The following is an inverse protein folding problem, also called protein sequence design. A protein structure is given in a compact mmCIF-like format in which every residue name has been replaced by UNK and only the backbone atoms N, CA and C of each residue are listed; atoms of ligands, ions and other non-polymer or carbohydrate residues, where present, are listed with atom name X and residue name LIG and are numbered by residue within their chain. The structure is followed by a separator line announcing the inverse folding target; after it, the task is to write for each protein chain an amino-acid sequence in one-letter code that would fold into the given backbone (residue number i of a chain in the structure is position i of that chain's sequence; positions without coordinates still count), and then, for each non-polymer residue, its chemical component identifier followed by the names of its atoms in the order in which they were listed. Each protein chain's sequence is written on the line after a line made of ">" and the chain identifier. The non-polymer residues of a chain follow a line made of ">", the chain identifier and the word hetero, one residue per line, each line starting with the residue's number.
data_IF_155851330701
#
_entry.id   IF_155851330701
#
_cell.length_a   1.000
_cell.length_b   1.000
_cell.length_c   1.000
_cell.angle_alpha   90.00
_cell.angle_beta   90.00
_cell.angle_gamma   90.00
#
_symmetry.space_group_name_H-M   'P 1'
#
loop_
_entity.id
_entity.type
_entity.pdbx_description
1 polymer ?
#
# COMPACT_ATOMS: atom_id res chain seq x y z
N UNK A 1 17.24 -28.25 -5.82
CA UNK A 1 18.64 -28.01 -6.60
C UNK A 1 19.49 -27.03 -4.85
N UNK A 2 18.82 -26.73 -4.60
CA UNK A 2 18.91 -25.56 -3.25
C UNK A 2 20.14 -26.22 -2.29
N UNK A 3 19.34 -27.52 -1.66
CA UNK A 3 19.73 -28.19 -0.52
C UNK A 3 20.97 -29.34 -0.09
N UNK A 4 21.52 -29.09 -1.82
CA UNK A 4 22.98 -30.27 -2.40
C UNK A 4 24.15 -29.75 -1.34
N UNK A 5 24.29 -28.55 -1.50
CA UNK A 5 25.71 -27.54 -1.43
C UNK A 5 25.49 -26.67 -0.01
N UNK A 6 24.33 -27.32 0.78
CA UNK A 6 24.31 -26.74 2.26
C UNK A 6 25.46 -27.46 3.33
N UNK A 7 26.31 -26.90 3.79
CA UNK A 7 27.09 -27.55 4.47
C UNK A 7 26.19 -28.16 6.18
N UNK A 8 26.64 -29.41 6.11
CA UNK A 8 25.63 -30.17 7.23
C UNK A 8 25.10 -29.19 8.72
N UNK A 9 25.81 -28.59 9.20
CA UNK A 9 25.78 -27.46 10.30
C UNK A 9 24.56 -26.18 9.93
N UNK A 10 23.94 -26.21 8.19
CA UNK A 10 22.99 -25.59 7.73
C UNK A 10 21.77 -26.01 7.15
N UNK A 11 22.02 -27.73 7.88
CA UNK A 11 20.30 -28.33 7.40
C UNK A 11 19.29 -28.07 7.99
N UNK A 12 18.98 -27.94 9.50
CA UNK A 12 18.09 -27.43 10.13
C UNK A 12 17.71 -26.02 9.41
N UNK A 13 18.49 -25.52 9.31
CA UNK A 13 18.01 -23.96 8.63
C UNK A 13 17.26 -24.33 7.63
N UNK A 14 17.98 -24.98 6.53
CA UNK A 14 17.16 -25.70 5.07
C UNK A 14 15.52 -26.44 5.66
N UNK A 15 15.59 -26.89 6.29
CA UNK A 15 14.34 -27.71 7.25
C UNK A 15 13.52 -26.44 7.50
N UNK A 16 13.73 -25.55 8.12
CA UNK A 16 12.97 -24.51 9.22
C UNK A 16 12.61 -23.33 7.63
N UNK A 17 13.72 -23.07 6.71
CA UNK A 17 13.01 -22.89 5.57
C UNK A 17 11.97 -23.07 4.73
N UNK A 18 11.84 -24.72 4.32
CA UNK A 18 10.88 -25.10 3.58
C UNK A 18 9.92 -25.51 4.72
N UNK A 19 9.16 -25.59 6.07
CA UNK A 19 8.69 -24.83 6.61
C UNK A 19 7.73 -23.94 6.53
N UNK A 20 8.98 -22.87 6.56
CA UNK A 20 8.37 -21.31 6.38
C UNK A 20 7.25 -21.53 5.14
N UNK A 21 8.38 -22.28 3.60
CA UNK A 21 8.02 -21.92 2.38
C UNK A 21 6.64 -22.56 2.76
N UNK A 22 5.88 -24.07 3.34
CA UNK A 22 4.89 -24.52 3.48
C UNK A 22 3.54 -23.74 4.24
N UNK A 23 4.23 -22.89 4.92
CA UNK A 23 3.13 -22.43 5.92
C UNK A 23 3.06 -20.49 5.25
N UNK A 24 3.27 -20.25 4.04
CA UNK A 24 3.84 -19.00 3.37
C UNK A 24 1.93 -18.65 3.89
N UNK A 25 0.65 -19.20 4.28
CA UNK A 25 -0.65 -18.80 3.94
C UNK A 25 -0.63 -17.73 5.36
N UNK A 26 0.27 -18.22 6.45
CA UNK A 26 0.19 -17.02 7.76
C UNK A 26 0.80 -15.59 7.28
N UNK A 27 1.60 -15.40 6.60
CA UNK A 27 1.52 -14.55 6.33
C UNK A 27 0.98 -13.51 5.29
N UNK A 28 0.13 -12.19 5.35
CA UNK A 28 -0.10 -11.67 4.62
C UNK A 28 0.49 -11.72 3.23
N UNK A 29 -0.30 -11.51 2.21
CA UNK A 29 0.27 -11.26 0.80
C UNK A 29 1.20 -10.30 0.31
N UNK A 30 1.29 -9.08 0.86
CA UNK A 30 2.30 -8.04 1.20
C UNK A 30 3.35 -8.09 1.62
N UNK A 31 3.76 -8.94 2.58
CA UNK A 31 4.60 -9.52 3.41
C UNK A 31 5.26 -10.52 2.50
N UNK A 32 4.79 -11.38 1.73
CA UNK A 32 5.20 -12.31 1.53
C UNK A 32 5.88 -11.67 0.01
N UNK A 33 5.05 -10.55 -0.82
CA UNK A 33 5.18 -9.96 -2.14
C UNK A 33 6.76 -9.32 -1.53
N UNK A 34 6.50 -8.56 -0.05
CA UNK A 34 7.91 -7.83 0.02
C UNK A 34 9.28 -8.36 0.35
N UNK A 35 8.89 -9.82 1.00
CA UNK A 35 10.04 -10.59 0.89
C UNK A 35 10.58 -11.14 0.16
N UNK A 36 9.64 -11.32 -1.24
CA UNK A 36 9.67 -11.91 -2.63
C UNK A 36 11.14 -11.27 -3.60
N UNK A 37 9.95 -9.81 -3.51
CA UNK A 37 11.43 -8.53 -3.47
C UNK A 37 12.66 -7.49 -2.78
N UNK A 38 13.13 -8.09 -1.98
CA UNK A 38 14.22 -8.08 -1.58
C UNK A 38 14.93 -8.93 -1.61
N UNK A 39 14.92 -10.53 -1.08
CA UNK A 39 14.95 -11.79 -1.64
C UNK A 39 15.89 -11.70 -2.96
N UNK A 40 14.93 -11.52 -3.92
CA UNK A 40 15.58 -11.24 -5.38
C UNK A 40 16.34 -10.28 -5.27
N UNK A 41 16.82 -8.86 -4.83
CA UNK A 41 17.55 -7.79 -4.51
C UNK A 41 18.75 -8.24 -3.96
N UNK A 42 18.89 -8.85 -2.61
CA UNK A 42 19.78 -9.53 -2.35
C UNK A 42 20.74 -10.66 -2.93
N UNK A 43 20.31 -11.86 -3.49
CA UNK A 43 20.31 -12.62 -4.34
C UNK A 43 21.06 -11.92 -5.48
N UNK A 44 20.66 -11.13 -6.10
CA UNK A 44 21.46 -10.47 -7.10
C UNK A 44 22.44 -9.96 -6.98
N UNK A 45 22.80 -9.28 -5.87
CA UNK A 45 23.93 -8.16 -5.03
C UNK A 45 24.78 -9.29 -4.53
N UNK A 46 24.75 -10.53 -3.74
CA UNK A 46 25.16 -11.38 -3.74
C UNK A 46 26.24 -12.24 -4.79
N UNK A 47 25.08 -12.76 -5.98
CA UNK A 47 25.51 -13.09 -7.06
C UNK A 47 26.37 -12.37 -7.78
N UNK A 48 26.57 -11.00 -7.74
CA UNK A 48 27.22 -10.43 -8.49
C UNK A 48 28.55 -9.72 -8.14
N UNK A 49 28.45 -10.53 -6.52
CA UNK A 49 29.74 -10.26 -6.17
C UNK A 49 30.61 -11.97 -6.02
N UNK A 50 29.81 -13.01 -6.48
CA UNK A 50 30.43 -13.82 -5.77
C UNK A 50 30.53 -14.39 -4.37
N UNK A 51 29.41 -13.91 -4.03
CA UNK A 51 29.30 -14.34 -2.97
C UNK A 51 27.81 -15.24 -2.46
N UNK A 52 28.58 -16.06 -1.51
CA UNK A 52 26.69 -16.74 -1.36
C UNK A 52 25.85 -16.03 -0.85
N UNK A 53 24.30 -16.25 -1.15
CA UNK A 53 23.38 -15.72 -0.62
C UNK A 53 22.80 -15.94 0.82
N UNK A 54 23.20 -17.20 1.11
CA UNK A 54 22.71 -18.04 2.54
C UNK A 54 23.59 -18.72 3.01
N UNK A 55 24.27 -18.92 4.30
CA UNK A 55 23.66 -17.88 5.12
C UNK A 55 23.82 -16.61 4.82
N UNK A 56 23.06 -15.40 5.72
CA UNK A 56 23.34 -14.26 5.51
C UNK A 56 24.57 -13.74 6.25
N UNK A 57 25.67 -13.74 5.43
CA UNK A 57 26.95 -13.03 6.28
C UNK A 57 26.47 -11.31 7.11
N UNK A 58 26.59 -11.07 8.11
CA UNK A 58 26.42 -9.51 8.97
C UNK A 58 27.26 -9.04 8.26
N UNK A 59 28.56 -9.28 7.71
CA UNK A 59 29.44 -8.53 6.84
C UNK A 59 29.40 -7.90 5.67
N UNK A 60 28.34 -9.04 4.73
CA UNK A 60 27.78 -8.91 3.47
C UNK A 60 26.36 -8.06 3.54
N UNK A 61 25.85 -8.04 4.54
CA UNK A 61 24.59 -7.28 4.86
C UNK A 61 25.01 -6.13 4.85
N UNK A 62 26.42 -5.91 6.04
CA UNK A 62 26.42 -4.19 6.02
C UNK A 62 26.53 -3.61 5.15
N UNK A 63 27.36 -4.56 3.86
CA UNK A 63 28.04 -3.33 2.88
C UNK A 63 27.03 -3.21 1.68
N UNK A 64 26.06 -4.68 1.69
CA UNK A 64 24.59 -4.22 0.93
C UNK A 64 23.88 -3.17 1.25
N UNK A 65 23.67 -3.18 2.67
CA UNK A 65 22.32 -1.68 2.78
C UNK A 65 23.56 -0.61 3.21
N UNK A 66 24.82 -0.66 3.11
CA UNK A 66 25.35 0.71 2.73
C UNK A 66 25.57 0.89 1.27
N UNK A 67 25.86 0.03 0.23
CA UNK A 67 25.69 -0.03 -1.25
C UNK A 67 24.04 0.85 -1.38
N UNK A 68 22.62 0.08 -0.62
CA UNK A 68 21.83 0.81 -0.63
C UNK A 68 21.51 2.36 -0.57
N UNK A 69 22.15 2.73 0.33
CA UNK A 69 22.17 3.64 1.13
C UNK A 69 23.15 5.21 0.21
N UNK A 70 24.45 4.47 -0.83
CA UNK A 70 24.77 5.14 -1.28
C UNK A 70 24.64 5.32 -2.41
N UNK A 71 23.65 4.64 -3.01
CA UNK A 71 22.53 4.68 -4.24
C UNK A 71 21.35 5.67 -4.13
N UNK A 72 21.63 6.32 -3.10
CA UNK A 72 20.50 7.37 -3.06
C UNK A 72 19.50 6.62 -2.56
N UNK A 73 19.05 5.03 -2.17
CA UNK A 73 17.59 4.87 -1.90
C UNK A 73 16.73 5.28 -0.50
N UNK A 74 16.10 5.60 -0.48
CA UNK A 74 15.07 6.23 0.70
C UNK A 74 15.28 5.44 1.81
N UNK A 75 15.94 6.03 2.66
CA UNK A 75 15.98 4.93 3.83
C UNK A 75 15.07 4.09 4.21
N UNK A 76 13.49 4.33 4.29
CA UNK A 76 12.57 3.24 4.65
C UNK A 76 12.64 2.20 3.66
N UNK A 77 13.15 2.45 2.30
CA UNK A 77 13.32 0.97 1.81
C UNK A 77 14.58 0.35 2.50
N UNK A 78 15.67 0.70 3.17
CA UNK A 78 16.90 -0.01 3.15
C UNK A 78 16.01 -0.35 4.59
N UNK A 79 15.66 -0.25 5.27
CA UNK A 79 15.31 -0.71 6.62
C UNK A 79 14.03 -1.71 6.53
N UNK A 80 13.21 -1.22 5.04
CA UNK A 80 12.36 -2.64 4.83
C UNK A 80 13.33 -3.73 4.27
N UNK A 81 14.43 -3.95 3.61
CA UNK A 81 15.45 -4.21 2.98
C UNK A 81 16.13 -5.58 4.25
N UNK A 82 16.74 -4.50 5.42
CA UNK A 82 17.15 -5.25 6.55
C UNK A 82 15.70 -5.78 7.49
N UNK A 83 14.84 -5.54 7.26
CA UNK A 83 13.27 -6.30 8.18
C UNK A 83 13.07 -7.13 7.55
N UNK A 84 13.13 -7.63 5.97
CA UNK A 84 12.46 -8.87 5.18
C UNK A 84 14.13 -10.39 5.36
N UNK A 85 15.26 -9.56 5.51
CA UNK A 85 16.54 -10.03 5.41
C UNK A 85 16.78 -10.96 7.26
N UNK A 86 16.13 -9.81 8.09
CA UNK A 86 15.86 -10.72 9.66
C UNK A 86 14.94 -11.56 9.80
N UNK A 87 13.61 -11.42 9.10
CA UNK A 87 12.95 -12.30 9.33
C UNK A 87 13.25 -13.81 8.48
N UNK A 88 13.68 -13.81 7.45
CA UNK A 88 14.44 -14.35 6.73
C UNK A 88 15.37 -15.80 7.66
N UNK A 89 16.39 -15.12 7.89
CA UNK A 89 17.14 -15.37 9.30
C UNK A 89 16.43 -15.70 10.63
N UNK A 90 15.26 -15.65 10.79
CA UNK A 90 14.75 -15.53 12.06
C UNK A 90 13.63 -16.89 11.78
N UNK A 91 12.88 -17.12 10.32
CA UNK A 91 12.26 -17.98 10.24
C UNK A 91 13.34 -19.23 9.96
N UNK A 92 14.77 -19.30 9.62
CA UNK A 92 15.54 -20.36 9.32
C UNK A 92 15.89 -20.70 10.88
N UNK A 93 15.77 -19.88 12.16
CA UNK A 93 16.11 -20.64 13.69
C UNK A 93 17.61 -19.44 13.24
N UNK A 94 18.37 -18.71 12.61
CA UNK A 94 19.52 -18.11 12.59
C UNK A 94 19.41 -16.97 13.10
N UNK A 95 21.05 -16.43 13.74
CA UNK A 95 20.83 -15.24 14.19
C UNK A 95 20.82 -14.04 13.52
N UNK A 96 20.06 -12.90 14.47
CA UNK A 96 19.48 -11.89 13.57
C UNK A 96 20.54 -10.78 13.47
N UNK A 97 20.56 -10.24 12.35
CA UNK A 97 21.22 -9.08 11.76
C UNK A 97 21.71 -8.29 13.01
N UNK A 98 20.26 -8.11 13.37
CA UNK A 98 20.60 -7.12 14.75
C UNK A 98 20.91 -7.57 15.97
N UNK A 99 21.39 -8.72 15.96
CA UNK A 99 22.13 -9.18 17.39
C UNK A 99 23.76 -8.79 16.71
N UNK A 100 23.92 -8.32 15.74
CA UNK A 100 25.57 -7.69 14.71
C UNK A 100 25.64 -6.33 15.44
N UNK A 101 26.48 -5.94 15.79
CA UNK A 101 26.71 -4.59 16.43
C UNK A 101 27.56 -3.77 15.54
N UNK A 102 27.76 -4.34 14.16
CA UNK A 102 28.57 -3.80 13.03
C UNK A 102 27.43 -3.30 11.83
N UNK A 103 26.72 -4.26 11.85
CA UNK A 103 24.66 -3.78 11.18
C UNK A 103 24.20 -3.12 11.94
N UNK A 104 23.80 -3.12 13.03
CA UNK A 104 23.44 -1.91 13.79
C UNK A 104 23.63 -0.58 13.69
N UNK A 105 25.24 -0.19 13.73
CA UNK A 105 25.81 0.62 13.87
C UNK A 105 25.67 1.15 12.01
N UNK A 106 25.53 0.86 11.60
CA UNK A 106 25.27 0.82 10.08
C UNK A 106 24.16 1.21 9.89
N UNK A 107 23.29 1.25 10.02
CA UNK A 107 21.73 1.08 10.12
C UNK A 107 21.14 2.32 11.13
N UNK A 108 21.82 2.36 12.22
CA UNK A 108 22.38 3.91 12.83
C UNK A 108 22.81 5.03 11.88
N UNK A 109 24.00 5.00 11.49
CA UNK A 109 24.27 5.76 10.16
C UNK A 109 23.40 6.09 9.13
N UNK A 110 23.12 5.27 8.68
CA UNK A 110 21.91 5.55 7.29
C UNK A 110 20.90 5.90 8.02
N UNK A 111 19.86 6.03 9.17
CA UNK A 111 18.97 6.81 9.63
C UNK A 111 19.63 8.16 9.95
N UNK A 112 20.64 8.47 10.42
CA UNK A 112 21.14 9.77 10.77
C UNK A 112 21.06 10.59 9.61
N UNK A 113 22.48 10.59 8.66
CA UNK A 113 22.43 10.65 7.33
C UNK A 113 20.92 10.87 6.60
N UNK A 114 20.27 9.82 6.58
CA UNK A 114 18.79 10.52 5.74
C UNK A 114 18.15 11.67 6.57
N UNK A 115 18.33 12.19 8.26
CA UNK A 115 17.51 12.93 9.06
C UNK A 115 18.25 13.96 8.79
N UNK A 116 19.82 14.28 8.50
CA UNK A 116 20.66 15.54 8.74
C UNK A 116 20.97 15.94 7.68
N UNK A 117 21.25 14.95 6.64
CA UNK A 117 22.31 15.82 5.54
C UNK A 117 21.22 15.11 4.36
N UNK A 118 20.62 14.42 4.63
CA UNK A 118 19.58 14.37 2.59
C UNK A 118 17.73 15.27 3.30
N UNK A 119 18.01 15.69 4.56
CA UNK A 119 16.40 16.07 4.98
C UNK A 119 15.77 15.44 4.65
N UNK A 120 15.79 13.90 4.82
CA UNK A 120 14.77 13.13 4.39
C UNK A 120 13.32 13.33 5.05
N UNK A 121 12.41 13.82 4.78
CA UNK A 121 10.92 13.87 5.36
C UNK A 121 10.45 12.60 5.19
N UNK A 122 10.15 11.40 5.82
CA UNK A 122 8.80 10.86 5.47
C UNK A 122 7.44 11.58 4.27
N UNK A 123 7.35 11.63 3.10
CA UNK A 123 6.68 12.77 2.34
C UNK A 123 5.32 12.43 3.17
N UNK A 124 4.66 13.07 3.90
CA UNK A 124 3.33 13.12 4.11
C UNK A 124 1.77 13.29 2.81
N UNK A 125 1.33 12.83 2.91
CA UNK A 125 0.43 12.79 1.66
C UNK A 125 -0.16 14.48 1.68
N UNK A 126 -0.43 15.31 0.97
CA UNK A 126 -0.79 16.51 1.47
C UNK A 126 -2.73 16.45 1.43
N UNK A 127 -3.48 16.52 2.17
CA UNK A 127 -4.36 16.62 2.52
C UNK A 127 -5.51 16.96 2.14
N UNK A 128 -6.56 16.02 1.21
CA UNK A 128 -7.56 17.10 0.63
C UNK A 128 -8.51 18.00 1.70
N UNK A 129 -8.80 19.04 1.76
CA UNK A 129 -9.88 19.73 2.64
C UNK A 129 -10.90 19.64 3.00
N UNK A 130 -11.95 19.90 3.62
CA UNK A 130 -13.65 19.82 3.48
C UNK A 130 -13.82 21.37 1.76
N UNK A 131 -13.20 21.94 2.31
CA UNK A 131 -13.49 23.34 0.91
C UNK A 131 -13.11 22.84 -0.15
N UNK A 132 -12.14 22.24 -0.35
CA UNK A 132 -11.58 21.23 -1.68
C UNK A 132 -12.32 20.01 -2.13
N UNK A 133 -13.29 19.42 -0.99
CA UNK A 133 -14.36 18.67 -1.02
C UNK A 133 -15.47 18.86 -1.99
N UNK A 134 -15.88 20.49 -1.58
CA UNK A 134 -17.03 21.09 -1.95
C UNK A 134 -17.11 21.44 -3.29
N UNK A 135 -15.77 22.40 -3.04
CA UNK A 135 -15.47 22.62 -4.74
C UNK A 135 -15.60 21.56 -5.68
N UNK A 136 -14.80 20.51 -5.39
CA UNK A 136 -14.91 19.23 -6.37
C UNK A 136 -16.75 18.59 -6.32
N UNK A 137 -17.58 18.96 -5.65
CA UNK A 137 -18.80 18.40 -5.65
C UNK A 137 -19.42 19.26 -5.88
N UNK A 138 -19.53 20.82 -6.48
CA UNK A 138 -19.57 21.60 -7.63
C UNK A 138 -19.14 21.13 -8.71
N UNK A 139 -18.06 21.06 -8.63
CA UNK A 139 -17.31 20.62 -10.46
C UNK A 139 -17.83 19.24 -10.72
N UNK A 140 -17.62 18.25 -10.38
CA UNK A 140 -18.23 17.05 -10.62
C UNK A 140 -19.67 16.72 -10.73
N UNK A 141 -20.79 17.37 -9.85
CA UNK A 141 -21.67 16.82 -9.92
C UNK A 141 -23.00 17.67 -11.03
N UNK A 142 -22.59 18.54 -11.71
CA UNK A 142 -22.76 19.19 -13.13
C UNK A 142 -22.21 18.04 -14.31
N UNK A 143 -21.47 16.82 -14.07
CA UNK A 143 -21.11 16.14 -15.30
C UNK A 143 -21.82 15.09 -15.53
N UNK A 144 -21.96 14.73 -17.21
CA UNK A 144 -22.66 13.75 -17.37
C UNK A 144 -22.00 12.39 -17.44
N UNK A 145 -20.61 12.16 -17.37
CA UNK A 145 -19.37 11.39 -17.17
C UNK A 145 -20.23 10.67 -16.24
N UNK A 146 -20.06 8.79 -16.17
CA UNK A 146 -20.25 8.17 -14.91
C UNK A 146 -18.61 8.32 -14.46
N UNK A 147 -17.60 8.79 -14.72
CA UNK A 147 -16.35 8.81 -14.07
C UNK A 147 -16.39 9.73 -13.22
N UNK A 148 -16.66 10.95 -13.06
CA UNK A 148 -17.05 12.19 -12.51
C UNK A 148 -17.89 11.74 -11.42
N UNK A 149 -18.85 11.12 -11.67
CA UNK A 149 -20.04 11.24 -10.41
C UNK A 149 -19.17 10.05 -9.35
N UNK A 150 -18.57 8.55 -10.08
CA UNK A 150 -17.61 7.53 -9.76
C UNK A 150 -16.72 8.85 -8.65
N UNK A 151 -15.90 9.35 -9.33
CA UNK A 151 -14.73 10.01 -8.16
C UNK A 151 -15.30 11.19 -7.36
N UNK A 152 -16.57 11.79 -7.68
CA UNK A 152 -17.12 12.50 -6.34
C UNK A 152 -17.63 11.57 -5.46
N UNK A 153 -18.37 10.46 -5.37
CA UNK A 153 -18.89 9.80 -4.32
C UNK A 153 -17.63 8.90 -4.17
N UNK A 154 -16.45 8.39 -5.20
CA UNK A 154 -15.28 7.62 -4.19
C UNK A 154 -14.31 8.92 -2.70
N UNK A 155 -14.48 10.32 -3.57
CA UNK A 155 -14.04 11.24 -2.61
C UNK A 155 -14.58 11.75 -1.56
N UNK A 156 -16.17 11.53 -1.43
CA UNK A 156 -16.96 12.01 -0.33
C UNK A 156 -16.83 10.70 0.58
N UNK A 157 -16.92 9.41 0.16
CA UNK A 157 -16.70 8.18 1.09
C UNK A 157 -15.26 8.31 1.77
N UNK A 158 -14.37 8.42 0.93
CA UNK A 158 -12.89 8.16 1.47
C UNK A 158 -12.66 9.68 2.69
N UNK A 159 -13.15 10.79 2.18
CA UNK A 159 -13.73 11.57 3.28
C UNK A 159 -14.06 11.47 4.88
N UNK A 160 -15.47 10.86 4.33
CA UNK A 160 -16.12 10.50 5.85
C UNK A 160 -15.85 9.53 6.61
N UNK A 161 -15.20 8.16 5.76
CA UNK A 161 -15.09 7.34 6.67
C UNK A 161 -13.63 7.01 6.68
N UNK A 162 -12.23 8.00 6.27
CA UNK A 162 -11.21 8.19 6.94
C UNK A 162 -10.87 5.82 6.06
N UNK A 163 -11.39 5.26 5.69
CA UNK A 163 -10.78 4.31 5.32
C UNK A 163 -9.48 3.94 4.34
N UNK A 164 -8.68 2.85 4.45
CA UNK A 164 -7.17 3.16 3.94
C UNK A 164 -7.87 2.47 2.44
N UNK A 165 -7.13 2.63 1.53
CA UNK A 165 -7.42 2.52 0.07
C UNK A 165 -7.63 0.84 -0.03
N UNK A 166 -7.24 0.00 0.46
CA UNK A 166 -6.91 -1.33 -0.09
C UNK A 166 -8.50 -1.84 0.61
N UNK A 167 -8.80 -1.15 1.87
CA UNK A 167 -10.48 -1.58 2.69
C UNK A 167 -11.17 -0.82 1.75
N UNK A 168 -11.40 0.63 1.09
CA UNK A 168 -11.97 1.24 0.45
C UNK A 168 -12.39 0.25 -1.24
N UNK A 169 -10.95 -0.38 -1.78
CA UNK A 169 -11.04 -1.00 -3.15
C UNK A 169 -12.28 -2.42 -2.60
N UNK A 170 -12.33 -2.97 -2.15
CA UNK A 170 -12.96 -4.10 -1.41
C UNK A 170 -14.21 -3.72 -0.84
N UNK A 171 -15.01 -2.80 -0.92
CA UNK A 171 -16.35 -1.96 -0.37
C UNK A 171 -17.25 -2.60 -1.47
N UNK A 172 -18.24 -3.31 -1.21
CA UNK A 172 -19.36 -4.01 -2.24
C UNK A 172 -20.59 -3.28 -2.09
N UNK A 173 -21.60 -2.79 -3.52
CA UNK A 173 -23.07 -2.63 -2.44
C UNK A 173 -23.55 -2.90 -1.48
N UNK A 174 -23.24 -4.63 -1.70
CA UNK A 174 -24.49 -5.40 -0.19
C UNK A 174 -23.10 -4.69 1.14
N UNK A 175 -22.27 -4.20 1.09
CA UNK A 175 -21.78 -3.36 2.25
C UNK A 175 -22.22 -2.02 2.72
N UNK A 176 -23.12 -1.80 2.03
CA UNK A 176 -24.46 -0.58 2.24
C UNK A 176 -25.63 -1.01 3.24
N UNK A 177 -25.84 -0.61 4.06
CA UNK A 177 -27.50 -0.32 4.97
C UNK A 177 -27.54 0.86 4.55
N UNK A 178 -29.02 1.41 3.77
CA UNK A 178 -29.56 2.40 4.30
C UNK A 178 -30.60 2.30 5.24
N UNK A 179 -30.27 3.78 6.44
CA UNK A 179 -31.22 3.44 7.64
C UNK A 179 -31.78 5.32 7.55
N UNK A 180 -32.73 5.05 7.21
CA UNK A 180 -33.65 6.45 6.77
C UNK A 180 -32.79 7.19 5.85
N UNK A 181 -32.00 8.54 6.33
CA UNK A 181 -31.85 9.47 5.11
C UNK A 181 -30.03 9.73 5.27
N UNK A 182 -29.94 8.31 6.16
CA UNK A 182 -27.85 8.16 5.98
C UNK A 182 -27.94 6.50 5.50
N UNK A 183 -26.61 5.96 4.96
CA UNK A 183 -26.33 4.82 4.55
C UNK A 183 -25.05 4.13 5.83
N UNK A 184 -25.46 3.38 6.31
CA UNK A 184 -24.35 2.57 6.68
C UNK A 184 -23.22 1.98 6.64
N UNK A 185 -22.29 2.03 6.29
CA UNK A 185 -21.01 1.12 5.61
C UNK A 185 -20.31 0.13 6.72
N UNK A 186 -20.63 -1.07 6.11
CA UNK A 186 -19.83 -2.39 7.29
C UNK A 186 -19.00 -2.74 6.28
N UNK A 187 -17.56 -2.44 7.07
CA UNK A 187 -16.61 -3.08 7.05
C UNK A 187 -16.06 -4.43 7.55
N UNK A 188 -16.08 -5.51 7.07
CA UNK A 188 -15.66 -6.48 7.21
C UNK A 188 -13.94 -7.46 7.76
N UNK A 189 -13.20 -6.19 7.10
CA UNK A 189 -11.46 -6.70 6.81
C UNK A 189 -11.33 -5.41 7.02
N UNK A 190 -10.36 -5.02 8.27
CA UNK A 190 -9.48 -4.57 8.53
C UNK A 190 -8.39 -4.68 8.74
N UNK A 191 -6.55 -3.94 8.02
CA UNK A 191 -5.82 -4.88 8.56
C UNK A 191 -4.66 -5.17 9.92
N UNK A 192 -5.78 -4.37 10.95
CA UNK A 192 -5.26 -4.01 12.47
C UNK A 192 -6.36 -5.36 13.03
N UNK A 193 -7.67 -5.76 12.44
CA UNK A 193 -9.21 -6.28 13.31
C UNK A 193 -9.21 -7.75 12.45
N UNK A 194 -8.24 -8.58 12.91
CA UNK A 194 -8.76 -10.06 12.68
C UNK A 194 -10.09 -10.74 13.25
N UNK A 195 -10.05 -9.77 14.48
CA UNK A 195 -11.71 -10.18 15.74
C UNK A 195 -12.83 -10.39 14.83
N UNK A 196 -14.18 -10.82 14.38
CA UNK A 196 -15.30 -11.22 13.10
C UNK A 196 -15.95 -9.83 14.17
N UNK A 197 -15.51 -8.77 14.63
CA UNK A 197 -16.76 -8.13 15.11
C UNK A 197 -15.96 -6.77 13.47
N UNK A 198 -16.68 -6.51 12.80
CA UNK A 198 -16.38 -5.68 11.85
C UNK A 198 -16.53 -4.53 12.10
N UNK A 199 -16.32 -2.91 11.14
CA UNK A 199 -16.62 -1.47 11.64
C UNK A 199 -17.65 -0.86 10.82
N UNK A 200 -18.57 -0.63 11.94
CA UNK A 200 -19.79 0.39 10.95
C UNK A 200 -19.00 1.77 11.18
N UNK A 201 -19.25 2.34 9.92
CA UNK A 201 -19.28 3.60 9.49
C UNK A 201 -20.45 4.60 8.62
N UNK A 202 -21.38 4.63 10.16
CA UNK A 202 -22.55 5.80 9.39
C UNK A 202 -21.83 6.91 8.50
N UNK A 203 -22.79 6.70 7.06
CA UNK A 203 -22.71 8.03 6.62
C UNK A 203 -22.93 9.48 6.96
N UNK A 204 -22.09 10.64 6.81
CA UNK A 204 -23.11 11.95 6.64
C UNK A 204 -24.51 12.31 5.25
N UNK A 205 -25.33 13.09 5.64
CA UNK A 205 -26.49 12.65 4.85
C UNK A 205 -25.94 13.44 3.50
N UNK A 206 -24.88 14.44 3.31
CA UNK A 206 -24.40 14.42 2.14
C UNK A 206 -23.60 13.64 1.18
N UNK A 207 -22.40 13.16 2.04
CA UNK A 207 -21.81 11.70 1.62
C UNK A 207 -23.36 10.80 1.38
N UNK A 208 -24.06 10.27 1.84
CA UNK A 208 -25.21 9.27 2.02
C UNK A 208 -26.21 9.94 0.20
N UNK A 209 -26.13 11.01 0.14
CA UNK A 209 -27.03 11.54 -1.40
C UNK A 209 -25.94 11.46 -2.61
N UNK A 210 -24.83 11.85 -2.16
CA UNK A 210 -23.45 11.80 -3.58
C UNK A 210 -23.63 10.27 -3.55
N UNK A 211 -23.30 10.15 -2.65
CA UNK A 211 -23.86 8.00 -3.08
C UNK A 211 -24.75 7.19 -3.72
N UNK A 212 -25.66 8.10 -3.39
CA UNK A 212 -27.12 7.56 -4.14
C UNK A 212 -27.20 8.08 -5.31
N UNK A 213 -26.93 9.05 -5.68
CA UNK A 213 -26.61 9.63 -7.34
C UNK A 213 -25.64 8.55 -7.76
N UNK A 214 -24.52 8.43 -7.79
CA UNK A 214 -23.84 7.46 -8.44
C UNK A 214 -24.63 6.20 -8.17
N UNK A 215 -25.02 5.76 -7.35
CA UNK A 215 -25.47 3.95 -7.79
C UNK A 215 -26.75 4.00 -8.29
N UNK A 216 -27.71 5.12 -8.36
CA UNK A 216 -28.59 5.55 -9.10
C UNK A 216 -27.84 5.35 -10.68
N UNK A 217 -27.08 6.16 -10.92
CA UNK A 217 -26.56 6.77 -12.12
C UNK A 217 -25.76 5.33 -13.06
N UNK A 218 -24.98 4.49 -12.03
CA UNK A 218 -24.16 3.83 -12.28
C UNK A 218 -25.51 2.13 -12.60
N UNK A 219 -25.57 2.15 -12.23
CA UNK A 219 -27.34 1.13 -11.84
C UNK A 219 -26.32 0.07 -10.96
N UNK A 220 -25.58 0.08 -10.24
CA UNK A 220 -25.32 -0.73 -9.20
C UNK A 220 -26.21 -1.17 -8.33
N UNK A 221 -27.33 -0.45 -7.89
CA UNK A 221 -27.68 -0.98 -7.05
C UNK A 221 -28.72 -2.71 -6.75
N UNK A 222 -28.70 -2.97 -8.01
CA UNK A 222 -29.48 -4.13 -8.57
C UNK A 222 -28.07 -5.46 -8.58
N UNK A 223 -26.97 -4.98 -7.78
CA UNK A 223 -25.88 -5.65 -8.30
C UNK A 223 -24.89 -5.96 -6.74
N UNK A 224 -25.52 -6.36 -5.91
CA UNK A 224 -25.25 -6.30 -4.42
C UNK A 224 -23.51 -6.58 -4.17
N UNK A 225 -23.39 -8.02 -5.06
CA UNK A 225 -21.97 -8.65 -5.06
C UNK A 225 -20.76 -7.55 -6.08
N UNK A 226 -21.26 -6.59 -6.76
CA UNK A 226 -20.61 -5.72 -6.85
C UNK A 226 -19.36 -4.60 -6.61
N UNK A 227 -18.27 -4.76 -6.71
CA UNK A 227 -17.21 -3.80 -5.95
C UNK A 227 -18.13 -2.05 -6.25
N UNK A 228 -17.93 -1.41 -5.53
CA UNK A 228 -18.54 -0.18 -5.46
C UNK A 228 -18.38 0.89 -5.93
N UNK A 229 -16.86 1.06 -6.01
CA UNK A 229 -16.04 1.66 -7.80
C UNK A 229 -15.85 1.06 -8.49
N UNK A 230 -16.89 0.83 -9.52
CA UNK A 230 -15.69 -0.08 -10.65
C UNK A 230 -15.09 0.97 -12.03
N UNK A 231 -14.66 0.39 -12.61
CA UNK A 231 -13.99 0.83 -13.57
C UNK A 231 -15.38 1.32 -14.87
N UNK A 232 -14.80 2.68 -14.86
CA UNK A 232 -15.84 3.10 -15.60
C UNK A 232 -15.63 2.81 -17.49
N UNK A 233 -16.17 2.32 -18.22
CA UNK A 233 -15.82 2.15 -19.93
C UNK A 233 -16.12 3.26 -20.42
N UNK A 234 -15.46 3.21 -21.85
CA UNK A 234 -15.31 4.35 -22.38
C UNK A 234 -17.33 5.03 -23.14
N UNK A 235 -17.81 3.62 -23.20
CA UNK A 235 -19.02 4.10 -23.53
C UNK A 235 -20.20 4.68 -22.34
N UNK A 236 -19.57 5.51 -21.19
CA UNK A 236 -20.21 5.88 -20.52
C UNK A 236 -21.43 4.93 -19.75
N UNK A 237 -20.50 3.78 -19.07
CA UNK A 237 -21.00 2.35 -18.41
C UNK A 237 -20.20 2.14 -17.47
N UNK A 238 -20.64 1.81 -16.21
CA UNK A 238 -20.28 1.33 -15.05
C UNK A 238 -19.88 -0.47 -15.62
N UNK A 239 -18.39 -0.81 -15.04
CA UNK A 239 -18.39 -2.66 -15.33
C UNK A 239 -19.07 -2.86 -14.28
N UNK A 240 -19.79 -4.11 -14.30
CA UNK A 240 -20.12 -5.18 -12.86
C UNK A 240 -19.18 -5.60 -12.85
N UNK A 241 -18.77 -5.71 -11.45
CA UNK A 241 -17.57 -6.71 -11.83
C UNK A 241 -16.92 -7.36 -10.06
N UNK A 242 -16.60 -8.09 -9.48
CA UNK A 242 -16.43 -8.12 -7.89
C UNK A 242 -14.74 -7.75 -7.99
N UNK A 243 -13.93 -7.64 -9.18
CA UNK A 243 -12.67 -7.29 -8.75
C UNK A 243 -12.07 -5.97 -8.97
N UNK A 244 -11.49 -5.70 -7.34
CA UNK A 244 -11.43 -4.12 -6.99
C UNK A 244 -10.75 -3.29 -7.94
N UNK A 245 -10.72 -2.19 -7.76
CA UNK A 245 -9.69 -1.13 -8.77
C UNK A 245 -8.54 -1.60 -7.97
N UNK A 246 -7.29 -1.53 -9.11
CA UNK A 246 -5.95 -1.39 -8.51
C UNK A 246 -5.82 -0.27 -7.98
N UNK A 247 -4.61 -0.09 -7.04
CA UNK A 247 -4.14 1.40 -6.37
C UNK A 247 -3.70 2.17 -7.13
N UNK A 248 -2.77 2.02 -8.58
CA UNK A 248 -2.63 3.37 -9.21
C UNK A 248 -4.43 3.54 -9.77
N UNK A 249 -4.99 2.80 -10.11
CA UNK A 249 -6.02 3.77 -10.50
C UNK A 249 -6.95 4.44 -9.57
N UNK A 250 -6.68 4.03 -8.30
CA UNK A 250 -7.93 4.92 -7.70
C UNK A 250 -6.64 6.00 -7.13
N UNK A 251 -4.93 6.02 -6.93
CA UNK A 251 -4.38 7.28 -6.39
C UNK A 251 -4.73 8.11 -7.65
N UNK A 252 -5.13 7.80 -8.85
CA UNK A 252 -5.33 8.46 -10.17
C UNK A 252 -6.97 9.26 -9.72
N UNK A 253 -7.69 8.92 -9.04
CA UNK A 253 -8.90 9.59 -8.73
C UNK A 253 -8.11 11.08 -7.99
N UNK A 254 -6.99 10.73 -6.87
CA UNK A 254 -7.32 11.75 -6.60
C UNK A 254 -6.33 12.68 -7.29
N UNK A 255 -4.97 12.56 -8.09
CA UNK A 255 -5.01 13.38 -8.93
C UNK A 255 -5.40 13.91 -9.77
N UNK A 256 -6.67 13.31 -10.51
CA UNK A 256 -7.18 14.05 -11.50
C UNK A 256 -8.01 15.19 -10.57
N UNK A 257 -8.22 15.04 -9.34
CA UNK A 257 -9.00 16.16 -8.63
C UNK A 257 -8.49 16.78 -8.06
N UNK A 258 -7.12 16.68 -7.86
CA UNK A 258 -5.79 17.73 -7.40
C UNK A 258 -5.99 18.27 -8.77
N UNK A 259 -5.72 17.91 -10.03
CA UNK A 259 -5.11 19.10 -11.13
C UNK A 259 -6.83 19.82 -11.56
N UNK A 260 -8.07 19.12 -11.31
CA UNK A 260 -9.33 20.14 -11.26
C UNK A 260 -9.10 21.20 -10.31
N UNK A 261 -8.80 20.79 -9.23
CA UNK A 261 -8.68 22.02 -8.22
C UNK A 261 -7.90 23.40 -8.91
N UNK A 262 -6.67 23.02 -9.55
CA UNK A 262 -6.09 24.03 -10.15
C UNK A 262 -4.60 24.01 -9.31
N UNK A 263 -4.63 22.89 -8.70
CA UNK A 263 -3.56 22.92 -7.45
C UNK A 263 -1.78 22.31 -8.15
N UNK A 264 -1.00 22.54 -8.56
CA UNK A 264 -0.02 22.21 -8.99
C UNK A 264 0.25 21.46 -8.08
N UNK A 265 1.11 19.92 -8.59
CA UNK A 265 1.81 19.47 -7.31
C UNK A 265 2.84 20.40 -6.45
N UNK A 266 2.81 20.14 -5.09
CA UNK A 266 3.25 21.12 -4.50
C UNK A 266 4.25 20.09 -4.60
N UNK A 267 5.99 20.82 -4.83
CA UNK A 267 7.56 19.97 -5.00
C UNK A 267 7.11 18.74 -5.16
N UNK A 268 7.80 17.99 -5.51
CA UNK A 268 7.36 16.69 -5.15
C UNK A 268 8.38 16.05 -3.92
N UNK A 269 8.35 16.06 -2.69
CA UNK A 269 9.19 15.82 -1.86
C UNK A 269 10.05 14.38 -2.33
N UNK A 270 11.04 14.03 -2.95
CA UNK A 270 10.87 13.29 -3.82
C UNK A 270 11.38 11.60 -2.85
N UNK A 271 10.49 11.45 -2.82
CA UNK A 271 9.99 9.69 -2.31
C UNK A 271 10.42 8.83 -3.64
N UNK A 272 11.88 9.13 -3.88
CA UNK A 272 12.13 8.16 -4.81
C UNK A 272 12.35 6.60 -4.68
N UNK A 273 11.04 5.76 -4.88
CA UNK A 273 10.43 4.77 -5.15
C UNK A 273 10.99 4.49 -6.40
N UNK A 274 12.06 2.98 -6.04
CA UNK A 274 13.21 2.51 -7.26
C UNK A 274 12.04 1.94 -8.69
N UNK A 275 11.79 3.19 -9.10
CA UNK A 275 11.11 3.32 -10.81
C UNK A 275 10.23 3.95 -10.78
N UNK A 276 10.58 5.21 -11.19
CA UNK A 276 10.54 6.37 -11.75
C UNK A 276 8.57 6.39 -12.11
N UNK A 277 8.03 7.07 -11.21
CA UNK A 277 6.73 7.70 -11.26
C UNK A 277 6.72 8.64 -9.58
N UNK A 278 6.60 9.66 -9.60
CA UNK A 278 6.48 10.94 -8.69
C UNK A 278 4.91 10.74 -8.42
N UNK A 279 4.51 9.90 -8.06
CA UNK A 279 3.08 9.75 -7.59
C UNK A 279 2.37 10.55 -6.04
N UNK A 280 2.03 11.87 -6.17
CA UNK A 280 1.24 12.38 -5.07
C UNK A 280 0.68 11.56 -4.16
N UNK A 281 0.41 11.01 -3.04
CA UNK A 281 -0.35 10.43 -2.93
C UNK A 281 -1.08 11.33 -1.94
N UNK A 282 -2.48 11.81 -2.80
CA UNK A 282 -3.19 12.57 -1.49
C UNK A 282 -3.97 11.33 -0.87
N UNK A 283 -4.01 11.67 0.62
CA UNK A 283 -4.70 10.91 1.04
C UNK A 283 -5.72 12.14 1.96
N UNK A 284 -7.03 11.50 2.24
CA UNK A 284 -7.97 11.78 3.53
C UNK A 284 -7.42 12.06 4.31
N UNK A 285 -7.05 12.91 5.69
CA UNK A 285 -7.01 12.90 7.06
C UNK A 285 -7.73 13.61 7.75
N UNK A 286 -8.40 13.10 8.88
CA UNK A 286 -8.78 13.78 9.51
C UNK A 286 -9.09 15.32 9.96
#
# INVERSE_FOLDING_TARGET
>A
MFLRDIGAEYQEAAKNFMQFLNDQGAYSPNTLRDLRLVFHSWARWCHARGLAWFPISPEAAREYLLQLHDADLASTTIEKHYAMLNMLLSQCGLPQLSDDKSVSLAMRRIRREAATEKGERTGQAVPLRWDDLKLLDVLLSRSDRLVDLRNRAFLFLAYNTLLRMAEMSRVRVRDLEQTGDTVTLHVSHTKTITTAAGLDKVLSRRTTAVLNDWLDASGLRDHPDAILFPPVHRSNKARITTTPLTAPAMEKIFSDAWALLGKSDATPIKAVTGRGQATVRVLVLP
#
